data_IF_483738685759
#
_entry.id   IF_483738685759
#
_cell.length_a   1.000
_cell.length_b   1.000
_cell.length_c   1.000
_cell.angle_alpha   90.00
_cell.angle_beta   90.00
_cell.angle_gamma   90.00
#
_symmetry.space_group_name_H-M   'P 1'
#
loop_
_entity.id
_entity.type
_entity.pdbx_description
1 polymer ?
#
# COMPACT_ATOMS: atom_id res chain seq x y z
N UNK A 1 -7.36 1.10 7.31
CA UNK A 1 -6.75 -0.29 7.30
C UNK A 1 -5.08 -0.04 7.14
N UNK A 2 -4.58 -0.18 8.03
CA UNK A 2 -2.81 -0.09 7.44
C UNK A 2 -2.41 -0.87 6.21
N UNK A 3 -1.57 -0.11 5.59
CA UNK A 3 -1.21 -0.96 4.11
C UNK A 3 -0.65 -2.21 4.33
N UNK A 4 0.21 -2.48 5.98
CA UNK A 4 0.33 -3.75 6.08
C UNK A 4 -0.27 -4.87 6.44
N UNK A 5 -1.58 -4.43 7.05
CA UNK A 5 -2.42 -4.99 7.27
C UNK A 5 -3.58 -5.25 5.72
N UNK A 6 -3.46 -4.71 4.78
CA UNK A 6 -3.90 -5.06 3.62
C UNK A 6 -3.20 -5.96 2.66
N UNK A 7 -1.64 -5.95 3.02
CA UNK A 7 -1.22 -6.70 2.33
C UNK A 7 -1.21 -8.51 2.64
N UNK A 8 -1.13 -8.09 4.03
CA UNK A 8 -1.66 -9.50 5.03
C UNK A 8 -2.48 -10.19 4.14
N UNK A 9 -3.78 -9.27 4.34
CA UNK A 9 -5.60 -9.81 3.24
C UNK A 9 -4.81 -10.20 2.09
N UNK A 10 -3.92 -9.64 1.49
CA UNK A 10 -3.87 -10.10 0.10
C UNK A 10 -3.26 -11.49 -0.36
N UNK A 11 -1.83 -11.43 0.57
CA UNK A 11 -1.12 -12.70 0.32
C UNK A 11 -1.75 -13.68 1.61
N UNK A 12 -2.85 -13.36 1.87
CA UNK A 12 -3.70 -14.53 2.70
C UNK A 12 -3.21 -14.83 3.68
N UNK A 13 -2.02 -13.98 4.27
CA UNK A 13 -1.60 -14.31 5.72
C UNK A 13 -2.72 -14.56 7.13
N UNK A 14 -3.89 -13.55 6.64
CA UNK A 14 -4.49 -13.54 8.25
C UNK A 14 -6.25 -13.34 7.57
N UNK A 15 -7.05 -13.70 8.24
CA UNK A 15 -8.16 -13.53 7.79
C UNK A 15 -9.04 -12.22 8.88
N UNK A 16 -9.39 -11.44 8.07
CA UNK A 16 -9.78 -10.15 8.86
C UNK A 16 -11.55 -10.36 8.64
N UNK A 17 -12.16 -9.98 9.41
CA UNK A 17 -13.32 -10.09 9.60
C UNK A 17 -14.49 -8.90 8.82
N UNK A 18 -13.87 -7.73 8.22
CA UNK A 18 -14.04 -6.87 7.39
C UNK A 18 -14.16 -6.90 6.31
N UNK A 19 -13.21 -8.24 6.04
CA UNK A 19 -13.25 -8.66 4.42
C UNK A 19 -13.62 -10.02 4.27
N UNK A 20 -14.44 -10.69 5.43
CA UNK A 20 -15.60 -11.93 5.15
C UNK A 20 -16.34 -11.58 3.85
N UNK A 21 -16.40 -12.61 3.45
CA UNK A 21 -17.32 -12.86 2.43
C UNK A 21 -16.78 -12.40 1.07
N UNK A 22 -15.53 -11.61 1.09
CA UNK A 22 -14.90 -10.81 -0.33
C UNK A 22 -13.77 -11.83 -0.26
N UNK A 23 -13.97 -12.54 -1.96
CA UNK A 23 -12.65 -12.61 -2.39
C UNK A 23 -11.92 -11.96 -2.71
N UNK A 24 -10.56 -11.20 -2.43
CA UNK A 24 -9.67 -10.63 -2.87
C UNK A 24 -8.84 -11.03 -3.42
N UNK A 25 -8.65 -12.18 -3.82
CA UNK A 25 -7.91 -12.79 -5.26
C UNK A 25 -8.66 -12.65 -6.23
N UNK A 26 -9.68 -12.28 -6.34
CA UNK A 26 -10.71 -12.21 -7.57
C UNK A 26 -10.23 -10.85 -8.16
N UNK A 27 -9.96 -10.13 -7.62
CA UNK A 27 -9.80 -8.99 -7.92
C UNK A 27 -7.99 -8.42 -8.51
N UNK A 28 -8.45 -7.55 -9.32
CA UNK A 28 -7.01 -7.28 -10.45
C UNK A 28 -6.54 -5.83 -10.40
N UNK A 29 -6.54 -5.72 -8.60
CA UNK A 29 -5.83 -4.42 -8.40
C UNK A 29 -4.19 -3.67 -9.07
N UNK A 30 -4.52 -3.46 -10.21
CA UNK A 30 -3.00 -2.45 -10.79
C UNK A 30 -2.78 -1.58 -10.45
N UNK A 31 -3.54 -0.70 -9.56
CA UNK A 31 -3.17 0.72 -9.26
C UNK A 31 -3.11 0.69 -7.65
N UNK A 32 -2.14 1.24 -7.08
CA UNK A 32 -2.33 1.40 -5.29
C UNK A 32 -2.22 3.27 -5.60
N UNK A 33 -3.35 3.30 -4.35
CA UNK A 33 -3.23 4.61 -4.00
C UNK A 33 -2.92 4.89 -2.33
N UNK A 34 -1.62 5.63 -2.28
CA UNK A 34 -0.78 6.08 -1.19
C UNK A 34 -1.24 7.42 -0.45
N UNK A 35 -1.28 8.00 0.43
CA UNK A 35 -1.56 9.26 0.80
C UNK A 35 -0.59 9.20 2.40
N UNK A 36 0.38 9.13 2.30
CA UNK A 36 1.16 8.94 3.59
C UNK A 36 1.10 10.26 4.59
N UNK A 37 1.46 9.77 5.98
CA UNK A 37 1.84 11.43 6.88
C UNK A 37 2.72 12.34 6.12
N UNK A 38 3.24 13.66 7.29
CA UNK A 38 4.27 14.05 6.37
C UNK A 38 5.46 13.59 6.68
N UNK A 39 6.16 11.93 7.68
CA UNK A 39 6.68 11.63 7.35
C UNK A 39 7.27 10.53 6.60
N UNK A 40 6.17 10.90 5.11
CA UNK A 40 6.42 9.69 3.91
C UNK A 40 5.84 8.71 4.33
N UNK A 41 6.51 7.36 3.37
CA UNK A 41 6.15 6.16 3.74
C UNK A 41 7.19 5.31 4.90
N UNK A 42 7.18 4.27 5.55
CA UNK A 42 7.91 3.71 5.81
C UNK A 42 8.71 2.65 4.88
N UNK A 43 9.40 1.98 5.32
CA UNK A 43 10.20 1.22 4.52
C UNK A 43 9.82 -0.10 3.74
N UNK A 44 8.81 -0.54 5.26
CA UNK A 44 8.02 -1.95 4.71
C UNK A 44 6.97 -1.44 3.68
N UNK A 45 6.40 -0.57 4.13
CA UNK A 45 5.68 0.32 2.92
C UNK A 45 5.60 0.68 1.55
N UNK A 46 6.97 1.06 1.51
CA UNK A 46 7.84 1.07 0.13
C UNK A 46 7.59 -0.04 -0.86
N UNK A 47 8.85 -1.22 0.14
CA UNK A 47 8.39 -2.73 -0.66
C UNK A 47 7.43 -3.24 -1.40
N UNK A 48 6.53 -2.59 -0.63
CA UNK A 48 4.37 -3.63 -0.63
C UNK A 48 4.30 -2.71 -2.32
N UNK A 49 4.32 -1.00 -1.83
CA UNK A 49 3.71 -0.68 -3.26
C UNK A 49 4.24 -0.94 -4.46
N UNK A 50 6.13 -0.74 -4.50
CA UNK A 50 6.65 -1.52 -5.39
C UNK A 50 6.29 -2.58 -6.42
N UNK A 51 5.37 -3.62 -5.77
CA UNK A 51 4.73 -4.76 -5.82
C UNK A 51 3.66 -4.40 -7.27
N UNK A 52 2.63 -3.02 -6.80
CA UNK A 52 1.58 -2.72 -7.91
C UNK A 52 2.60 -1.69 -8.93
N UNK A 53 1.92 -2.25 -10.06
CA UNK A 53 2.44 -1.44 -11.81
C UNK A 53 1.99 -0.08 -11.50
N UNK A 54 1.10 0.33 -10.83
CA UNK A 54 0.96 1.94 -10.91
C UNK A 54 0.20 2.45 -9.89
N UNK A 55 1.41 3.16 -9.46
CA UNK A 55 1.21 4.42 -7.92
C UNK A 55 0.80 5.49 -7.83
N UNK A 56 -0.21 6.07 -7.00
CA UNK A 56 -0.73 7.08 -7.19
C UNK A 56 -0.72 7.63 -5.71
N UNK A 57 0.58 8.08 -5.24
CA UNK A 57 1.08 8.67 -4.70
C UNK A 57 0.57 10.06 -4.37
N UNK A 58 0.25 10.55 -3.49
CA UNK A 58 0.06 12.18 -3.03
C UNK A 58 0.21 12.54 -1.66
N UNK A 59 1.30 13.57 -1.69
CA UNK A 59 1.72 14.28 -0.44
C UNK A 59 1.92 15.48 0.39
N UNK A 60 1.46 15.37 1.36
CA UNK A 60 1.79 17.22 1.72
C UNK A 60 3.07 17.24 2.37
N UNK A 61 4.12 16.49 2.14
CA UNK A 61 5.61 17.13 1.86
C UNK A 61 6.55 16.67 0.79
N UNK A 62 7.28 17.83 -0.05
CA UNK A 62 8.00 17.26 -0.99
C UNK A 62 8.82 16.41 -0.84
N UNK A 63 9.42 16.95 0.41
CA UNK A 63 11.23 16.47 0.74
C UNK A 63 11.16 14.81 0.95
N UNK A 64 9.74 14.52 1.72
CA UNK A 64 9.67 13.14 2.07
C UNK A 64 9.56 12.16 0.92
N UNK A 65 8.60 12.98 -0.23
CA UNK A 65 7.98 12.23 -1.50
C UNK A 65 9.08 11.78 -2.81
N UNK A 66 10.41 12.85 -2.53
CA UNK A 66 11.48 12.57 -3.24
C UNK A 66 12.35 11.70 -2.48
N UNK A 67 12.77 11.84 -0.97
CA UNK A 67 13.05 10.54 -0.45
C UNK A 67 13.00 9.01 -1.00
N UNK A 68 11.13 8.87 -0.36
CA UNK A 68 10.94 7.64 -1.13
C UNK A 68 11.16 6.91 -2.53
N UNK A 69 11.07 8.08 -3.58
CA UNK A 69 11.52 7.84 -4.83
C UNK A 69 12.57 8.07 -5.27
N UNK A 70 14.26 7.45 -4.32
CA UNK A 70 15.19 7.73 -4.66
C UNK A 70 15.23 5.74 -4.71
N UNK A 71 14.30 5.29 -4.73
CA UNK A 71 14.22 3.59 -4.78
C UNK A 71 13.34 2.69 -5.70
#
# INVERSE_FOLDING_TARGET
>A
MAAEEFTQAMNGVREFNRLQGIDLKSYQCETIFVDPPRSGLDSETEKMVQAYPRILYISCNPETLCKNLEH
#
